data_IF_326182448970
#
_entry.id   IF_326182448970
#
_cell.length_a   1.000
_cell.length_b   1.000
_cell.length_c   1.000
_cell.angle_alpha   90.00
_cell.angle_beta   90.00
_cell.angle_gamma   90.00
#
_symmetry.space_group_name_H-M   'P 1'
#
loop_
_entity.id
_entity.type
_entity.pdbx_description
1 polymer ?
#
# COMPACT_ATOMS: atom_id res chain seq x y z
N UNK A 1 -5.28 -17.48 42.23
CA UNK A 1 -4.57 -18.73 41.39
C UNK A 1 -5.86 -19.20 40.94
N UNK A 2 -5.73 -18.98 39.77
CA UNK A 2 -5.70 -18.16 38.95
C UNK A 2 -5.33 -17.22 37.11
N UNK A 3 -4.65 -16.18 36.88
CA UNK A 3 -5.45 -15.01 35.54
C UNK A 3 -4.90 -16.31 34.35
N UNK A 4 -6.22 -16.67 33.35
CA UNK A 4 -5.54 -17.18 31.94
C UNK A 4 -5.43 -16.07 31.30
N UNK A 5 -4.38 -15.87 31.24
CA UNK A 5 -3.59 -15.02 30.24
C UNK A 5 -3.47 -15.42 28.91
N UNK A 6 -4.48 -15.26 27.76
CA UNK A 6 -4.36 -15.79 26.44
C UNK A 6 -3.16 -15.38 26.18
N UNK A 7 -2.06 -16.04 25.68
CA UNK A 7 -0.94 -15.38 25.01
C UNK A 7 -1.38 -15.65 23.64
N UNK A 8 -1.66 -14.65 22.99
CA UNK A 8 -1.13 -14.35 21.36
C UNK A 8 -0.79 -15.48 21.09
N UNK A 9 -0.06 -16.30 20.73
CA UNK A 9 0.27 -17.50 19.60
C UNK A 9 0.85 -16.10 18.60
N UNK A 10 2.19 -15.92 18.69
CA UNK A 10 2.64 -14.92 16.82
C UNK A 10 3.15 -16.41 16.37
N UNK A 11 2.32 -16.14 15.37
CA UNK A 11 2.62 -17.48 14.56
C UNK A 11 3.70 -17.16 14.07
N UNK A 12 5.06 -17.60 13.80
CA UNK A 12 6.55 -17.61 13.15
C UNK A 12 6.36 -18.18 12.07
N UNK A 13 6.29 -17.53 10.76
CA UNK A 13 6.53 -18.33 9.81
C UNK A 13 7.75 -19.13 9.62
N UNK A 14 8.07 -20.19 9.45
CA UNK A 14 9.17 -21.05 9.42
C UNK A 14 9.13 -21.14 7.85
N UNK A 15 10.41 -20.82 7.00
CA UNK A 15 10.24 -21.45 5.71
C UNK A 15 10.38 -22.33 5.56
N UNK A 16 10.74 -23.59 5.91
CA UNK A 16 10.92 -24.93 5.72
C UNK A 16 9.57 -25.71 6.52
N UNK A 17 8.38 -25.36 7.04
CA UNK A 17 6.84 -25.89 7.38
C UNK A 17 6.59 -25.21 6.13
N UNK A 18 6.42 -23.81 5.63
CA UNK A 18 5.84 -23.46 4.04
C UNK A 18 6.40 -24.62 3.11
N UNK A 19 7.71 -24.86 2.71
CA UNK A 19 8.03 -25.72 2.08
C UNK A 19 7.44 -27.24 2.11
N UNK A 20 7.66 -27.57 3.67
CA UNK A 20 6.78 -29.14 3.41
C UNK A 20 5.22 -28.94 3.42
N UNK A 21 4.46 -27.98 3.67
CA UNK A 21 3.45 -27.70 2.88
C UNK A 21 3.12 -27.87 1.58
N UNK A 22 3.46 -27.06 0.72
CA UNK A 22 4.22 -26.50 -0.44
C UNK A 22 4.05 -27.96 -1.29
N UNK A 23 4.42 -29.13 -0.92
CA UNK A 23 4.07 -30.67 -1.37
C UNK A 23 2.61 -30.70 -1.77
N UNK A 24 1.56 -30.45 -0.61
CA UNK A 24 0.15 -30.16 -1.07
C UNK A 24 -0.18 -29.22 -1.47
N UNK A 25 -0.05 -28.50 -2.64
CA UNK A 25 -0.03 -27.21 -3.11
C UNK A 25 -1.34 -27.14 -3.79
N UNK A 26 -1.61 -28.38 -4.85
CA UNK A 26 -2.22 -28.50 -5.85
C UNK A 26 -3.50 -28.93 -4.99
N UNK A 27 -3.76 -29.75 -3.89
CA UNK A 27 -4.52 -29.83 -2.95
C UNK A 27 -5.02 -28.59 -2.25
N UNK A 28 -4.41 -27.70 -2.08
CA UNK A 28 -5.08 -26.35 -1.44
C UNK A 28 -5.73 -25.54 -2.44
N UNK A 29 -5.07 -25.66 -3.35
CA UNK A 29 -5.65 -24.53 -5.12
C UNK A 29 -6.93 -25.55 -5.32
N UNK A 30 -7.03 -26.50 -5.72
CA UNK A 30 -8.66 -27.50 -5.74
C UNK A 30 -9.79 -26.85 -4.52
N UNK A 31 -9.01 -26.87 -3.14
CA UNK A 31 -10.22 -26.37 -2.27
C UNK A 31 -10.72 -24.84 -2.42
N UNK A 32 -9.48 -24.10 -3.35
CA UNK A 32 -9.42 -22.25 -2.72
C UNK A 32 -10.97 -22.29 -3.47
N UNK A 33 -11.84 -22.57 -4.43
CA UNK A 33 -13.35 -22.35 -4.64
C UNK A 33 -14.11 -22.62 -3.55
N UNK A 34 -13.63 -23.11 -2.74
CA UNK A 34 -15.02 -23.76 -1.18
C UNK A 34 -14.65 -23.42 -0.26
N UNK A 35 -13.33 -23.33 -0.19
CA UNK A 35 -13.08 -22.78 1.98
C UNK A 35 -11.72 -21.73 1.97
N UNK A 36 -12.34 -20.96 2.52
CA UNK A 36 -11.63 -19.44 2.60
C UNK A 36 -9.84 -19.97 3.22
N UNK A 37 -9.73 -20.78 3.95
CA UNK A 37 -8.84 -21.04 4.99
C UNK A 37 -8.08 -21.67 3.73
N UNK A 38 -8.61 -22.79 2.44
CA UNK A 38 -7.35 -22.52 1.35
C UNK A 38 -6.86 -21.62 0.87
N UNK A 39 -7.34 -20.40 0.20
CA UNK A 39 -6.97 -19.51 -0.01
C UNK A 39 -6.06 -18.89 0.68
N UNK A 40 -6.45 -18.80 2.15
CA UNK A 40 -5.29 -18.33 3.30
C UNK A 40 -3.95 -18.87 3.40
N UNK A 41 -3.90 -20.44 2.79
CA UNK A 41 -2.73 -21.09 3.47
C UNK A 41 -1.86 -21.04 2.23
N UNK A 42 -2.71 -21.03 0.64
CA UNK A 42 -2.14 -20.53 -0.75
C UNK A 42 -1.18 -19.33 -0.43
N UNK A 43 -1.75 -18.18 0.26
CA UNK A 43 -1.32 -17.00 0.24
C UNK A 43 0.06 -17.21 1.47
N UNK A 44 -0.43 -17.59 3.11
CA UNK A 44 1.01 -17.77 3.25
C UNK A 44 2.06 -19.04 2.99
N UNK A 45 1.81 -19.71 2.29
CA UNK A 45 2.60 -20.82 1.93
C UNK A 45 3.87 -20.33 0.59
N UNK A 46 3.11 -18.79 -0.13
CA UNK A 46 3.93 -18.46 -1.18
C UNK A 46 4.78 -17.00 -0.33
N UNK A 47 4.21 -16.86 0.58
CA UNK A 47 4.28 -15.49 1.01
C UNK A 47 6.02 -15.37 1.75
N UNK A 48 6.48 -14.51 1.24
CA UNK A 48 8.20 -14.42 1.26
C UNK A 48 9.37 -15.82 0.95
N UNK A 49 8.21 -16.77 0.27
CA UNK A 49 9.35 -17.92 0.27
C UNK A 49 9.25 -17.72 -1.38
N UNK A 50 10.72 -17.44 -1.63
CA UNK A 50 11.15 -17.66 -3.12
C UNK A 50 11.45 -18.82 -3.87
N UNK A 51 11.78 -19.58 -2.69
CA UNK A 51 12.11 -21.31 -3.26
C UNK A 51 10.45 -21.90 -3.81
N UNK A 52 9.44 -21.37 -2.93
CA UNK A 52 8.16 -22.06 -3.13
C UNK A 52 7.56 -21.58 -4.95
N UNK A 53 7.52 -20.12 -4.82
CA UNK A 53 7.13 -19.14 -5.48
C UNK A 53 8.04 -19.58 -6.80
N UNK A 54 9.20 -19.59 -6.86
CA UNK A 54 9.84 -20.53 -8.64
C UNK A 54 9.05 -21.62 -8.64
N UNK A 55 8.71 -22.17 -7.98
CA UNK A 55 8.37 -23.56 -8.18
C UNK A 55 6.70 -23.73 -8.53
N UNK A 56 6.31 -22.76 -8.75
CA UNK A 56 4.85 -22.84 -9.39
C UNK A 56 4.95 -22.62 -10.75
N UNK A 57 3.96 -23.91 -11.37
CA UNK A 57 4.25 -24.46 -12.62
C UNK A 57 2.89 -23.60 -12.95
N UNK A 58 2.73 -23.78 -14.76
CA UNK A 58 1.79 -23.03 -15.70
C UNK A 58 0.18 -23.69 -14.84
N UNK A 59 0.31 -25.11 -14.38
CA UNK A 59 -1.19 -25.51 -13.87
C UNK A 59 -1.32 -24.89 -12.91
N UNK A 60 -0.33 -24.59 -11.73
CA UNK A 60 -1.15 -23.79 -10.62
C UNK A 60 -1.52 -22.63 -11.13
N UNK A 61 -1.18 -21.61 -11.83
CA UNK A 61 -1.07 -20.41 -12.50
C UNK A 61 -2.87 -20.76 -12.73
N UNK A 62 -2.88 -21.23 -13.86
CA UNK A 62 -4.25 -21.65 -14.43
C UNK A 62 -5.19 -21.91 -13.02
N UNK A 63 -5.50 -22.83 -12.70
CA UNK A 63 -6.22 -22.97 -11.49
C UNK A 63 -6.46 -21.84 -10.56
N UNK A 64 -5.27 -21.17 -10.46
CA UNK A 64 -5.53 -19.59 -9.96
C UNK A 64 -6.29 -18.48 -10.89
N UNK A 65 -5.96 -18.28 -11.71
CA UNK A 65 -6.51 -17.46 -12.90
C UNK A 65 -7.73 -17.85 -12.94
N UNK A 66 -8.25 -19.08 -13.27
CA UNK A 66 -9.65 -19.75 -13.80
C UNK A 66 -10.52 -19.30 -12.65
N UNK A 67 -10.37 -19.35 -11.48
CA UNK A 67 -11.00 -19.02 -10.35
C UNK A 67 -11.91 -17.65 -10.23
N UNK A 68 -10.45 -16.58 -10.66
CA UNK A 68 -11.17 -15.17 -11.07
C UNK A 68 -11.84 -14.59 -12.54
N UNK A 69 -11.75 -16.10 -13.31
CA UNK A 69 -13.14 -15.96 -14.46
C UNK A 69 -14.20 -16.32 -14.10
N UNK A 70 -14.59 -17.28 -13.36
CA UNK A 70 -15.94 -18.35 -12.98
C UNK A 70 -16.68 -17.49 -12.50
N UNK A 71 -16.56 -15.98 -12.51
CA UNK A 71 -17.48 -14.87 -11.71
C UNK A 71 -18.02 -14.94 -10.16
N UNK A 72 -17.38 -16.06 -9.57
CA UNK A 72 -17.04 -15.75 -7.91
C UNK A 72 -16.97 -14.34 -7.14
N UNK A 73 -17.72 -13.90 -6.00
CA UNK A 73 -17.81 -12.43 -5.75
C UNK A 73 -16.72 -12.78 -4.63
N UNK A 74 -15.39 -13.86 -4.56
CA UNK A 74 -14.02 -13.58 -4.20
C UNK A 74 -12.97 -13.05 -5.11
N UNK A 75 -13.09 -12.40 -6.05
CA UNK A 75 -12.13 -12.01 -6.49
C UNK A 75 -10.74 -11.75 -6.00
N UNK A 76 -11.00 -11.18 -4.93
CA UNK A 76 -9.92 -10.47 -3.61
C UNK A 76 -9.01 -11.49 -3.53
N UNK A 77 -9.93 -12.51 -2.89
CA UNK A 77 -8.59 -13.76 -2.38
C UNK A 77 -8.19 -14.24 -3.03
N UNK A 78 -8.45 -14.50 -4.60
CA UNK A 78 -7.46 -15.33 -5.24
C UNK A 78 -6.04 -13.83 -6.32
N UNK A 79 -6.95 -12.94 -6.18
CA UNK A 79 -5.91 -11.89 -6.63
C UNK A 79 -4.67 -11.63 -5.56
N UNK A 80 -4.76 -11.86 -4.48
CA UNK A 80 -3.86 -11.85 -3.15
C UNK A 80 -3.03 -13.23 -3.01
N UNK A 81 -3.14 -14.03 -3.78
CA UNK A 81 -2.29 -15.35 -4.02
C UNK A 81 -0.95 -15.32 -5.00
N UNK A 82 -1.95 -14.49 -5.82
CA UNK A 82 -1.29 -13.98 -7.54
C UNK A 82 -0.23 -12.96 -6.49
N UNK A 83 -0.72 -11.80 -6.14
CA UNK A 83 0.18 -10.72 -5.10
C UNK A 83 1.31 -11.49 -4.27
N UNK A 84 0.64 -12.66 -3.48
CA UNK A 84 1.91 -12.74 -2.73
C UNK A 84 2.82 -14.28 -3.30
N UNK A 85 2.40 -14.86 -4.69
CA UNK A 85 3.67 -15.10 -5.69
C UNK A 85 4.52 -13.60 -6.44
N UNK A 86 4.04 -12.76 -6.89
CA UNK A 86 4.59 -11.82 -7.07
C UNK A 86 5.83 -11.56 -6.54
N UNK A 87 5.30 -11.09 -5.08
CA UNK A 87 6.34 -10.80 -3.91
C UNK A 87 7.23 -11.63 -3.85
N UNK A 88 7.19 -12.79 -4.07
CA UNK A 88 7.90 -13.34 -3.75
C UNK A 88 8.62 -14.06 -5.29
N UNK A 89 8.53 -13.54 -5.84
CA UNK A 89 9.03 -14.04 -7.33
C UNK A 89 10.75 -13.12 -6.37
N UNK A 90 12.32 -13.50 -7.18
CA UNK A 90 13.28 -13.02 -7.28
C UNK A 90 12.88 -11.75 -8.20
N UNK A 91 14.07 -10.40 -7.86
CA UNK A 91 13.60 -9.56 -8.83
C UNK A 91 14.22 -9.63 -10.52
N UNK A 92 15.12 -10.61 -10.38
CA UNK A 92 15.87 -11.32 -11.39
C UNK A 92 14.75 -11.94 -12.38
N UNK A 93 13.67 -12.64 -11.74
CA UNK A 93 12.28 -13.56 -11.95
C UNK A 93 11.25 -12.94 -13.50
N UNK A 94 11.95 -11.79 -14.16
CA UNK A 94 10.90 -11.80 -15.19
C UNK A 94 10.33 -12.39 -15.92
N UNK A 95 10.29 -13.70 -16.16
CA UNK A 95 9.71 -14.49 -17.20
C UNK A 95 8.74 -15.40 -16.35
N UNK A 96 8.58 -15.32 -14.84
CA UNK A 96 7.40 -15.68 -14.27
C UNK A 96 7.04 -14.79 -14.28
N UNK A 97 7.22 -13.34 -13.82
CA UNK A 97 5.96 -11.96 -13.74
C UNK A 97 5.31 -11.95 -15.40
N UNK A 98 6.07 -11.89 -16.02
CA UNK A 98 5.69 -11.85 -17.78
C UNK A 98 4.63 -13.06 -18.07
N UNK A 99 4.94 -14.14 -17.45
CA UNK A 99 4.26 -15.57 -17.41
C UNK A 99 2.54 -14.75 -16.76
N UNK A 100 2.56 -14.59 -15.63
CA UNK A 100 0.94 -14.23 -14.87
C UNK A 100 0.79 -13.02 -15.45
N UNK A 101 1.41 -12.07 -16.16
CA UNK A 101 0.96 -10.85 -16.78
C UNK A 101 -0.12 -11.42 -18.02
N UNK A 102 0.58 -12.32 -18.99
CA UNK A 102 -0.18 -12.71 -20.17
C UNK A 102 -1.63 -13.72 -19.87
N UNK A 103 -0.90 -14.37 -18.53
CA UNK A 103 -2.44 -15.80 -18.50
C UNK A 103 -3.59 -14.42 -17.77
N UNK A 104 -2.94 -13.40 -16.81
CA UNK A 104 -4.08 -12.44 -16.57
C UNK A 104 -4.81 -11.65 -17.56
N UNK A 105 -3.71 -11.04 -18.86
CA UNK A 105 -4.52 -10.69 -20.28
C UNK A 105 -5.37 -11.42 -21.11
N UNK A 106 -5.43 -13.09 -20.70
CA UNK A 106 -6.69 -13.61 -21.44
C UNK A 106 -7.58 -12.92 -21.27
N UNK A 107 -8.34 -13.33 -22.83
CA UNK A 107 -10.00 -12.89 -22.94
C UNK A 107 -10.75 -12.62 -21.98
N UNK A 108 -10.93 -14.16 -21.25
CA UNK A 108 -11.85 -13.83 -20.09
C UNK A 108 -11.61 -12.63 -19.16
N UNK A 109 -10.47 -12.23 -18.86
CA UNK A 109 -10.28 -11.35 -17.97
C UNK A 109 -10.25 -10.03 -18.05
N UNK A 110 -10.47 -9.61 -19.35
CA UNK A 110 -10.10 -7.76 -19.76
C UNK A 110 -10.94 -7.15 -18.93
N UNK A 111 -11.95 -7.57 -18.61
CA UNK A 111 -13.21 -6.24 -17.90
C UNK A 111 -12.82 -6.09 -16.65
N UNK A 112 -11.85 -6.74 -15.47
CA UNK A 112 -11.26 -6.82 -14.41
C UNK A 112 -10.10 -6.27 -14.55
N UNK A 113 -9.63 -5.85 -15.48
CA UNK A 113 -8.12 -5.40 -15.65
C UNK A 113 -8.78 -3.82 -15.98
N UNK A 114 -9.33 -3.56 -16.83
CA UNK A 114 -10.01 -1.84 -16.67
C UNK A 114 -10.75 -1.56 -15.73
N UNK A 115 -10.69 -1.85 -14.20
CA UNK A 115 -11.63 -1.59 -13.67
C UNK A 115 -11.35 -0.61 -12.74
N UNK A 116 -12.83 0.41 -13.22
CA UNK A 116 -12.67 2.08 -12.18
C UNK A 116 -12.06 2.72 -13.41
N UNK A 117 -11.87 2.60 -15.01
CA UNK A 117 -11.39 3.05 -15.61
C UNK A 117 -11.91 4.13 -16.31
N UNK A 118 -11.12 5.72 -16.21
CA UNK A 118 -12.30 6.73 -16.79
C UNK A 118 -12.99 7.42 -15.54
N UNK A 119 -13.95 8.91 -16.13
CA UNK A 119 -14.43 9.13 -15.15
C UNK A 119 -15.73 8.24 -14.20
N UNK A 120 -16.49 7.97 -15.42
CA UNK A 120 -17.63 7.17 -15.03
C UNK A 120 -17.33 6.01 -14.20
N UNK A 121 -15.88 4.99 -14.01
CA UNK A 121 -15.19 4.24 -13.38
C UNK A 121 -14.81 4.91 -11.92
N UNK A 122 -14.55 5.96 -11.87
CA UNK A 122 -14.17 6.41 -10.68
C UNK A 122 -14.89 7.46 -9.73
N UNK A 123 -16.19 7.37 -10.88
CA UNK A 123 -17.78 8.01 -10.38
C UNK A 123 -18.27 6.36 -9.57
N UNK A 124 -18.24 5.44 -10.21
CA UNK A 124 -18.78 4.31 -9.89
C UNK A 124 -18.29 3.72 -8.52
N UNK A 125 -17.18 4.08 -8.61
CA UNK A 125 -15.97 3.24 -7.75
C UNK A 125 -16.42 4.35 -5.78
N UNK A 126 -16.47 5.94 -6.04
CA UNK A 126 -16.85 6.61 -5.35
C UNK A 126 -18.56 6.01 -4.72
N UNK A 127 -19.65 6.22 -5.78
CA UNK A 127 -20.73 5.64 -5.11
C UNK A 127 -20.72 3.92 -4.31
N UNK A 128 -20.07 3.58 -4.84
CA UNK A 128 -19.65 1.95 -3.62
C UNK A 128 -19.17 2.03 -2.62
N UNK A 129 -17.86 2.58 -2.45
CA UNK A 129 -17.22 3.32 -1.36
C UNK A 129 -18.52 3.95 -0.35
N UNK A 130 -19.34 4.81 -0.57
CA UNK A 130 -20.80 5.69 -0.04
C UNK A 130 -21.24 4.44 0.45
N UNK A 131 -21.53 3.83 -0.16
CA UNK A 131 -22.92 2.62 -0.12
C UNK A 131 -22.68 1.56 0.73
N UNK A 132 -20.98 1.61 1.25
CA UNK A 132 -20.23 0.22 2.18
C UNK A 132 -20.24 1.34 3.41
N UNK A 133 -20.09 2.56 3.43
CA UNK A 133 -19.95 3.30 4.88
C UNK A 133 -21.10 3.96 5.32
N UNK A 134 -22.85 3.85 4.82
CA UNK A 134 -23.54 4.20 5.19
C UNK A 134 -24.45 2.88 5.88
N UNK A 135 -23.71 1.68 5.10
CA UNK A 135 -24.22 0.30 5.65
C UNK A 135 -23.00 -0.57 6.48
N UNK A 136 -22.79 -0.41 7.76
CA UNK A 136 -22.24 -0.95 8.33
C UNK A 136 -22.28 -2.34 8.74
N UNK A 137 -23.74 -3.03 8.04
CA UNK A 137 -23.87 -4.62 8.55
C UNK A 137 -23.57 -5.39 6.98
N UNK A 138 -23.21 -4.25 6.00
CA UNK A 138 -22.55 -5.09 4.61
C UNK A 138 -21.22 -4.53 4.16
N UNK A 139 -20.67 -5.39 5.50
CA UNK A 139 -19.21 -5.82 5.44
C UNK A 139 -18.82 -6.21 4.41
N UNK A 140 -18.64 -6.00 2.82
CA UNK A 140 -17.78 -6.56 1.86
C UNK A 140 -16.22 -5.70 2.10
N UNK A 141 -15.89 -5.68 3.03
CA UNK A 141 -14.89 -5.26 3.39
C UNK A 141 -13.37 -5.84 2.86
N UNK A 142 -13.45 -6.96 3.01
CA UNK A 142 -12.47 -7.73 2.01
C UNK A 142 -12.30 -8.54 0.84
N UNK A 143 -14.08 -8.79 0.12
CA UNK A 143 -14.37 -9.25 -0.90
C UNK A 143 -14.74 -8.14 -2.08
N UNK A 144 -14.94 -7.31 -1.76
CA UNK A 144 -15.45 -6.35 -3.13
C UNK A 144 -14.63 -6.00 -4.02
N UNK A 145 -15.45 -5.30 -5.15
CA UNK A 145 -14.65 -5.00 -6.04
C UNK A 145 -13.20 -3.88 -6.02
N UNK A 146 -13.95 -2.94 -4.78
CA UNK A 146 -13.11 -2.05 -4.72
C UNK A 146 -11.52 -2.55 -4.28
N UNK A 147 -11.78 -3.76 -3.07
CA UNK A 147 -10.69 -4.54 -2.87
C UNK A 147 -9.94 -5.09 -3.92
N UNK A 148 -10.60 -5.88 -4.68
CA UNK A 148 -10.15 -6.22 -5.49
C UNK A 148 -9.15 -5.45 -6.86
N UNK A 149 -9.82 -4.55 -6.86
CA UNK A 149 -9.08 -3.45 -7.73
C UNK A 149 -7.93 -2.71 -7.02
N UNK A 150 -7.71 -2.44 -5.77
CA UNK A 150 -6.61 -2.07 -5.09
C UNK A 150 -5.75 -3.34 -5.46
N UNK A 151 -6.05 -4.81 -4.88
CA UNK A 151 -5.07 -5.46 -4.80
C UNK A 151 -4.32 -6.06 -6.24
N UNK A 152 -5.36 -5.62 -7.39
CA UNK A 152 -4.62 -5.44 -8.24
C UNK A 152 -4.01 -4.34 -9.19
N UNK A 153 -4.08 -3.40 -8.51
CA UNK A 153 -3.23 -2.36 -9.13
C UNK A 153 -1.70 -2.19 -7.97
N UNK A 154 -1.51 -3.41 -6.95
CA UNK A 154 -0.50 -3.84 -6.31
C UNK A 154 -0.03 -4.48 -6.85
N UNK A 155 -0.73 -5.59 -7.78
CA UNK A 155 0.20 -6.93 -8.34
C UNK A 155 0.50 -6.08 -9.15
N UNK A 156 0.05 -5.48 -10.11
CA UNK A 156 0.58 -4.70 -11.32
C UNK A 156 2.00 -3.75 -11.10
N UNK A 157 2.16 -3.06 -9.95
CA UNK A 157 3.11 -2.70 -9.59
C UNK A 157 3.96 -3.72 -9.20
N UNK A 158 3.87 -4.93 -8.74
CA UNK A 158 4.81 -5.87 -7.89
C UNK A 158 5.34 -6.40 -9.41
N UNK A 159 4.66 -7.02 -10.18
CA UNK A 159 5.32 -7.65 -11.77
C UNK A 159 5.47 -6.67 -12.54
N UNK A 160 5.22 -5.11 -12.58
CA UNK A 160 6.18 -4.60 -13.20
C UNK A 160 7.67 -4.01 -12.23
N UNK A 161 8.24 -3.82 -11.08
CA UNK A 161 9.44 -4.03 -10.66
C UNK A 161 10.50 -4.72 -11.15
N UNK A 162 11.63 -4.58 -10.72
CA UNK A 162 12.74 -4.96 -11.43
C UNK A 162 13.06 -5.15 -13.44
N UNK A 163 12.97 -4.05 -13.79
CA UNK A 163 13.14 -3.79 -14.96
C UNK A 163 12.37 -4.83 -16.46
N UNK A 164 11.49 -5.38 -15.89
CA UNK A 164 10.95 -5.99 -16.93
C UNK A 164 10.32 -5.35 -18.02
N UNK A 165 10.54 -4.57 -19.16
CA UNK A 165 9.89 -3.74 -20.21
C UNK A 165 8.88 -4.73 -20.88
N UNK A 166 8.76 -5.85 -20.88
CA UNK A 166 7.91 -6.48 -21.81
C UNK A 166 6.28 -6.13 -20.27
N UNK A 167 6.84 -6.49 -19.54
CA UNK A 167 5.38 -6.20 -18.72
C UNK A 167 4.96 -5.49 -18.08
N UNK A 168 6.04 -3.66 -18.37
CA UNK A 168 5.93 -2.83 -18.10
C UNK A 168 4.84 -2.40 -19.44
N UNK A 169 5.02 -2.32 -20.47
CA UNK A 169 4.53 -2.42 -21.53
C UNK A 169 3.17 -2.85 -21.67
N UNK A 170 3.07 -3.83 -21.21
CA UNK A 170 1.58 -4.43 -21.10
C UNK A 170 0.81 -3.68 -19.70
N UNK A 171 1.20 -3.51 -18.65
CA UNK A 171 0.78 -2.69 -17.92
C UNK A 171 0.59 -1.37 -18.28
N UNK A 172 1.47 -0.53 -18.93
CA UNK A 172 1.10 0.47 -19.83
C UNK A 172 -0.28 0.59 -20.73
N UNK A 173 -0.35 -0.83 -20.97
CA UNK A 173 -1.68 -0.83 -22.34
C UNK A 173 -2.99 -0.65 -21.46
N UNK A 174 -2.91 -0.92 -20.23
CA UNK A 174 -4.02 -1.94 -19.40
C UNK A 174 -4.33 -0.11 -18.64
N UNK A 175 -3.39 0.27 -18.21
CA UNK A 175 -3.96 1.72 -17.04
C UNK A 175 -2.93 2.76 -17.49
N UNK A 176 -3.32 3.49 -18.57
CA UNK A 176 -2.15 4.58 -19.12
C UNK A 176 -1.40 5.97 -18.42
N UNK A 177 -0.63 6.52 -18.40
CA UNK A 177 -0.19 7.22 -17.38
C UNK A 177 -1.36 8.07 -16.83
N UNK A 178 -1.66 8.82 -17.36
CA UNK A 178 -3.21 9.81 -17.47
C UNK A 178 -4.11 8.97 -16.45
N UNK A 179 -4.73 7.82 -16.68
CA UNK A 179 -5.43 6.81 -15.92
C UNK A 179 -4.86 7.13 -14.08
N UNK A 180 -3.49 6.62 -14.27
CA UNK A 180 -2.90 6.57 -13.19
C UNK A 180 -2.71 7.92 -12.13
N UNK A 181 -1.80 8.89 -12.98
CA UNK A 181 -1.99 10.21 -12.32
C UNK A 181 -3.57 10.21 -12.09
N UNK A 182 -4.87 10.09 -12.68
CA UNK A 182 -6.57 10.86 -12.61
C UNK A 182 -6.67 10.12 -11.18
N UNK A 183 -7.01 8.47 -10.93
CA UNK A 183 -6.68 7.73 -9.67
C UNK A 183 -5.84 8.69 -8.23
N UNK A 184 -4.61 8.90 -8.59
CA UNK A 184 -4.03 9.58 -7.42
C UNK A 184 -4.68 11.19 -7.36
N UNK A 185 -5.21 11.94 -8.00
CA UNK A 185 -5.85 13.01 -7.84
C UNK A 185 -7.05 12.81 -7.53
N UNK A 186 -7.80 11.66 -7.72
CA UNK A 186 -9.35 11.71 -7.23
C UNK A 186 -9.69 11.80 -5.71
N UNK A 187 -10.03 12.66 -4.99
CA UNK A 187 -10.44 12.96 -3.53
C UNK A 187 -11.20 11.83 -3.23
N UNK A 188 -11.56 11.52 -3.88
CA UNK A 188 -12.78 10.17 -3.17
C UNK A 188 -12.30 9.25 -3.45
N UNK A 189 -11.18 8.62 -3.94
CA UNK A 189 -9.85 7.27 -3.85
C UNK A 189 -9.40 7.47 -2.40
N UNK A 190 -9.65 6.63 -1.68
CA UNK A 190 -9.01 6.05 -0.55
C UNK A 190 -7.44 5.96 -0.93
N UNK A 191 -6.80 6.51 0.04
CA UNK A 191 -5.71 6.41 0.49
C UNK A 191 -4.67 5.62 0.28
N UNK A 192 -5.16 4.23 0.70
CA UNK A 192 -4.50 3.06 0.27
C UNK A 192 -3.83 2.83 -1.10
N UNK A 193 -5.33 2.93 -2.22
CA UNK A 193 -5.89 2.95 -3.29
C UNK A 193 -4.68 3.75 -4.10
N UNK A 194 -4.50 5.24 -3.68
CA UNK A 194 -3.77 6.19 -4.23
C UNK A 194 -2.61 5.88 -3.87
N UNK A 195 -1.87 5.50 -2.84
CA UNK A 195 -0.70 4.85 -2.86
C UNK A 195 -0.16 3.40 -3.51
N UNK A 196 -1.07 3.11 -3.85
CA UNK A 196 -0.75 1.32 -4.80
C UNK A 196 -0.62 2.10 -6.02
N UNK A 197 -1.53 3.26 -6.44
CA UNK A 197 -0.98 4.24 -8.05
C UNK A 197 0.03 4.24 -7.48
N UNK A 198 0.16 5.41 -6.45
CA UNK A 198 1.89 6.12 -6.42
C UNK A 198 3.49 5.23 -7.01
N UNK A 199 3.18 3.68 -6.17
CA UNK A 199 3.78 2.44 -6.53
C UNK A 199 3.76 2.04 -7.74
N UNK A 200 2.67 2.42 -8.78
CA UNK A 200 2.73 2.05 -10.11
C UNK A 200 3.34 2.42 -10.91
N UNK A 201 3.21 3.75 -10.39
CA UNK A 201 3.48 5.33 -11.16
C UNK A 201 5.00 5.24 -10.79
N UNK A 202 5.79 4.36 -10.03
CA UNK A 202 7.45 4.41 -9.62
C UNK A 202 7.50 3.42 -10.82
N UNK A 203 7.42 2.51 -10.37
CA UNK A 203 7.73 1.10 -10.98
C UNK A 203 7.56 1.14 -12.43
N UNK A 204 6.22 1.49 -13.36
CA UNK A 204 6.10 1.18 -14.78
C UNK A 204 6.34 2.16 -15.36
N UNK A 205 6.45 3.68 -14.82
CA UNK A 205 6.82 4.96 -15.22
C UNK A 205 7.95 5.57 -15.06
N UNK A 206 8.40 5.15 -14.16
CA UNK A 206 9.08 6.54 -13.69
C UNK A 206 10.81 5.54 -13.48
N UNK A 207 10.72 4.30 -12.66
CA UNK A 207 12.25 3.25 -12.89
C UNK A 207 12.75 3.34 -14.00
N UNK A 208 11.41 2.65 -15.43
CA UNK A 208 12.16 1.95 -16.21
C UNK A 208 11.62 2.51 -17.51
N UNK A 209 11.21 4.24 -17.43
CA UNK A 209 11.06 4.88 -19.07
C UNK A 209 12.42 5.04 -19.63
N UNK A 210 12.64 4.26 -20.47
CA UNK A 210 13.64 4.95 -22.05
C UNK A 210 13.41 6.71 -22.34
N UNK A 211 12.73 6.96 -21.87
CA UNK A 211 12.08 8.22 -22.01
C UNK A 211 11.74 9.46 -20.58
N UNK A 212 12.75 9.30 -20.47
CA UNK A 212 13.13 10.52 -19.07
C UNK A 212 12.55 11.43 -19.25
N UNK A 213 12.44 12.64 -20.63
CA UNK A 213 12.32 13.68 -20.78
C UNK A 213 10.90 13.53 -21.00
N UNK A 214 9.89 12.87 -21.20
CA UNK A 214 8.35 13.03 -21.28
C UNK A 214 7.86 13.15 -20.38
N UNK A 215 8.04 12.75 -18.44
CA UNK A 215 7.24 12.89 -17.36
C UNK A 215 7.11 14.09 -17.46
N UNK A 216 8.94 14.58 -17.05
CA UNK A 216 8.33 16.26 -16.72
C UNK A 216 7.71 16.95 -17.53
N UNK A 217 7.46 16.68 -19.04
CA UNK A 217 6.83 17.56 -19.88
C UNK A 217 5.55 17.21 -19.43
N UNK A 218 4.75 16.31 -18.50
CA UNK A 218 3.08 16.14 -18.48
C UNK A 218 2.53 17.03 -17.22
N UNK A 219 1.38 17.54 -17.66
CA UNK A 219 0.90 18.79 -17.00
C UNK A 219 0.40 17.31 -16.10
N UNK A 220 -0.02 16.12 -16.02
CA UNK A 220 -0.83 14.94 -15.40
C UNK A 220 0.53 14.92 -14.11
N UNK A 221 1.79 14.91 -14.49
CA UNK A 221 2.06 14.18 -13.25
C UNK A 221 2.85 16.06 -12.42
N UNK A 222 2.66 16.96 -12.94
CA UNK A 222 2.58 18.32 -12.08
C UNK A 222 1.41 18.36 -11.45
N UNK A 223 0.47 17.82 -11.73
CA UNK A 223 -1.38 18.04 -11.05
C UNK A 223 -0.42 17.05 -9.73
N UNK A 224 -0.50 15.33 -9.90
CA UNK A 224 -0.09 14.50 -8.82
C UNK A 224 0.76 15.44 -7.96
N UNK A 225 2.19 16.21 -8.73
CA UNK A 225 3.03 16.97 -7.50
C UNK A 225 1.88 17.92 -6.68
N UNK A 226 1.10 19.08 -6.99
CA UNK A 226 0.82 20.19 -6.48
C UNK A 226 -0.32 19.10 -5.50
N UNK A 227 -1.24 18.20 -5.76
CA UNK A 227 -1.64 17.71 -5.18
C UNK A 227 -1.26 16.82 -4.05
N UNK A 228 -0.18 16.02 -4.24
CA UNK A 228 0.53 15.51 -2.83
C UNK A 228 1.09 16.66 -2.13
N UNK A 229 1.41 17.55 -2.19
CA UNK A 229 2.23 18.49 -1.65
C UNK A 229 0.88 19.10 -0.47
N UNK A 230 -0.14 19.58 -1.29
CA UNK A 230 -1.10 19.97 -0.95
C UNK A 230 -1.56 19.28 0.60
N UNK A 231 -1.60 18.13 -0.03
CA UNK A 231 -2.10 17.35 1.35
C UNK A 231 -1.08 16.61 2.39
N UNK A 232 0.20 16.48 2.41
CA UNK A 232 1.08 16.59 2.91
C UNK A 232 1.34 17.96 4.44
N UNK A 233 0.83 18.57 3.21
CA UNK A 233 0.98 20.19 4.22
C UNK A 233 -0.28 19.99 4.96
N UNK A 234 -1.88 19.65 4.62
CA UNK A 234 -2.74 19.37 5.15
C UNK A 234 -2.48 18.40 6.28
N UNK A 235 -1.71 17.35 6.10
CA UNK A 235 -1.72 16.39 7.24
C UNK A 235 -0.85 16.70 8.10
N UNK A 236 0.56 17.44 7.97
CA UNK A 236 1.38 18.05 8.73
C UNK A 236 1.01 18.98 9.96
N UNK A 237 0.29 19.81 9.37
CA UNK A 237 -0.67 20.80 10.22
C UNK A 237 -1.68 19.92 10.85
N UNK A 238 -2.14 18.60 10.51
CA UNK A 238 -3.47 18.46 11.38
C UNK A 238 -2.67 17.62 12.07
N UNK A 239 -1.46 17.14 12.23
CA UNK A 239 -0.67 16.11 12.92
C UNK A 239 -0.15 17.37 14.11
N UNK A 240 0.50 18.02 13.99
CA UNK A 240 0.79 19.44 15.01
C UNK A 240 -0.71 19.67 15.70
N UNK A 241 -1.56 20.15 15.16
CA UNK A 241 -2.77 20.40 15.87
C UNK A 241 -3.50 18.90 16.76
N UNK A 242 -3.65 17.86 15.76
CA UNK A 242 -4.42 16.90 16.30
C UNK A 242 -3.82 15.76 15.91
N UNK A 243 -3.14 15.05 17.21
CA UNK A 243 -2.95 13.77 16.68
C UNK A 243 -4.16 12.47 17.10
N UNK A 244 -4.26 12.01 15.81
CA UNK A 244 -5.26 10.46 16.05
C UNK A 244 -6.30 10.42 15.26
N UNK A 245 -7.42 11.58 14.82
CA UNK A 245 -7.82 11.42 13.94
C UNK A 245 -8.31 11.29 12.25
N UNK A 246 -7.15 11.17 11.67
CA UNK A 246 -7.59 10.60 10.48
C UNK A 246 -7.04 9.17 10.22
N UNK A 247 -6.39 8.75 10.81
CA UNK A 247 -5.83 7.21 11.34
C UNK A 247 -7.34 6.40 11.27
N UNK A 248 -8.21 7.13 12.21
CA UNK A 248 -9.33 6.50 12.81
C UNK A 248 -10.74 6.63 11.81
N UNK A 249 -10.45 7.84 10.76
CA UNK A 249 -11.04 7.51 9.68
C UNK A 249 -11.20 6.48 8.22
N UNK A 250 -9.79 6.42 8.18
CA UNK A 250 -8.84 5.13 7.12
C UNK A 250 -8.82 3.94 7.79
N UNK A 251 -8.99 3.57 9.01
CA UNK A 251 -9.01 2.43 9.88
C UNK A 251 -10.58 1.81 9.67
N UNK A 252 -11.31 2.63 9.97
CA UNK A 252 -12.87 2.83 9.26
C UNK A 252 -13.19 2.17 8.00
N UNK A 253 -12.38 2.25 7.06
CA UNK A 253 -12.83 1.62 5.37
C UNK A 253 -12.57 0.03 5.54
N UNK A 254 -11.94 -0.47 6.81
CA UNK A 254 -11.39 -1.81 6.72
C UNK A 254 -10.25 -2.50 5.11
N UNK A 255 -10.07 -1.51 4.25
CA UNK A 255 -9.08 -1.88 3.23
C UNK A 255 -8.18 -1.85 4.32
N UNK A 256 -7.97 -3.74 4.79
CA UNK A 256 -6.66 -4.09 5.34
C UNK A 256 -5.17 -2.79 4.98
N UNK A 257 -4.71 -2.27 6.22
CA UNK A 257 -3.45 -1.67 6.07
C UNK A 257 -2.33 -2.95 5.63
N UNK A 258 -2.29 -2.89 3.89
CA UNK A 258 -1.27 -3.82 3.38
C UNK A 258 -0.20 -4.34 4.45
N UNK A 259 -0.58 -5.75 4.56
CA UNK A 259 0.31 -6.07 5.78
C UNK A 259 1.75 -6.23 5.03
N UNK A 260 2.27 -5.02 3.47
CA UNK A 260 2.83 -5.51 2.84
C UNK A 260 3.50 -3.93 2.13
N UNK A 261 2.79 -2.98 1.88
CA UNK A 261 2.87 -1.88 1.40
C UNK A 261 3.10 -0.49 1.80
N UNK A 262 3.50 0.04 1.54
CA UNK A 262 4.06 1.54 1.69
C UNK A 262 2.48 2.52 2.12
N UNK A 263 2.74 3.33 3.15
CA UNK A 263 1.81 4.28 3.46
C UNK A 263 1.27 5.38 2.32
N UNK A 264 0.70 6.09 2.03
CA UNK A 264 0.07 7.46 1.24
C UNK A 264 1.31 8.41 0.93
N UNK A 265 1.87 8.53 2.12
CA UNK A 265 2.52 9.36 2.39
C UNK A 265 4.42 9.14 2.22
N UNK A 266 4.49 7.34 2.40
CA UNK A 266 6.08 6.71 1.56
C UNK A 266 5.98 6.80 0.48
N UNK A 267 4.49 6.25 -0.29
CA UNK A 267 4.56 6.06 -1.44
C UNK A 267 4.98 7.12 -2.03
N UNK A 268 4.16 8.32 -2.02
CA UNK A 268 4.20 9.94 -2.79
C UNK A 268 5.76 10.17 -2.09
N UNK A 269 6.59 10.11 -0.92
CA UNK A 269 7.17 11.03 -1.13
C UNK A 269 8.14 9.75 -1.58
N UNK A 270 8.32 8.54 -2.31
CA UNK A 270 9.54 7.45 -2.69
C UNK A 270 9.20 8.27 -3.98
N UNK A 271 7.86 8.51 -4.93
CA UNK A 271 7.94 8.97 -5.91
C UNK A 271 8.65 10.22 -6.16
N UNK A 272 8.06 10.94 -5.27
CA UNK A 272 8.76 12.52 -5.46
C UNK A 272 10.73 12.25 -5.55
N UNK A 273 11.25 11.25 -4.84
CA UNK A 273 12.60 11.22 -4.43
C UNK A 273 12.93 10.44 -5.86
N UNK A 274 12.11 9.63 -6.09
CA UNK A 274 13.14 9.17 -7.69
C UNK A 274 12.59 10.18 -8.78
N UNK A 275 11.80 10.83 -8.94
CA UNK A 275 11.71 11.51 -9.76
C UNK A 275 12.46 12.59 -10.24
N UNK A 276 12.97 13.00 -8.90
CA UNK A 276 13.45 13.75 -8.78
C UNK A 276 14.74 13.51 -9.13
N UNK A 277 15.09 12.18 -8.48
CA UNK A 277 16.42 11.83 -9.08
C UNK A 277 16.98 11.61 -9.95
N UNK A 278 16.03 10.99 -11.11
CA UNK A 278 15.75 10.73 -12.64
C UNK A 278 16.09 11.87 -13.00
N UNK A 279 15.47 12.98 -13.11
CA UNK A 279 15.20 14.63 -13.60
C UNK A 279 16.59 15.22 -13.16
N UNK A 280 17.03 15.40 -12.07
CA UNK A 280 17.64 16.22 -11.70
C UNK A 280 19.26 16.42 -12.52
N UNK A 281 19.36 14.60 -12.97
CA UNK A 281 20.83 14.72 -13.89
C UNK A 281 20.65 15.11 -15.13
N UNK A 282 19.16 15.44 -15.52
CA UNK A 282 18.97 16.25 -16.72
C UNK A 282 19.33 17.49 -16.66
N UNK A 283 19.72 18.31 -17.29
CA UNK A 283 19.86 19.91 -17.32
C UNK A 283 18.64 20.50 -17.06
N UNK A 284 17.60 20.43 -17.34
CA UNK A 284 16.22 20.85 -17.48
C UNK A 284 15.99 21.46 -16.25
N UNK A 285 16.27 20.81 -14.71
CA UNK A 285 16.11 20.68 -13.79
C UNK A 285 16.67 22.17 -13.09
N UNK A 286 16.29 23.51 -12.59
CA UNK A 286 17.53 24.46 -11.74
C UNK A 286 17.62 23.74 -10.33
N UNK A 287 18.67 24.82 -10.04
CA UNK A 287 19.36 24.53 -8.76
C UNK A 287 18.66 24.05 -7.27
N UNK A 288 17.20 24.97 -7.56
CA UNK A 288 16.53 24.69 -6.66
C UNK A 288 15.84 23.67 -6.77
N UNK A 289 15.49 22.91 -7.48
CA UNK A 289 15.03 21.59 -7.87
C UNK A 289 16.32 20.47 -6.79
N UNK A 290 17.32 20.78 -7.04
CA UNK A 290 18.21 20.06 -6.24
C UNK A 290 18.36 20.72 -4.61
N UNK A 291 18.19 21.63 -4.14
CA UNK A 291 17.66 21.85 -2.74
C UNK A 291 16.39 21.41 -2.22
N UNK A 292 15.35 21.11 -3.26
CA UNK A 292 14.07 20.55 -2.93
C UNK A 292 14.10 19.10 -2.81
N UNK A 293 15.33 17.69 -3.74
CA UNK A 293 15.58 16.88 -3.17
C UNK A 293 16.29 16.96 -1.99
N UNK A 294 17.27 16.99 -1.64
CA UNK A 294 17.72 17.44 -0.29
C UNK A 294 16.84 17.20 1.04
N UNK A 295 16.12 18.33 1.07
CA UNK A 295 15.16 19.11 1.65
C UNK A 295 13.60 17.38 1.70
N UNK A 296 13.70 17.12 0.94
CA UNK A 296 12.60 15.99 0.65
C UNK A 296 12.84 15.08 0.94
N UNK A 297 14.05 14.39 0.99
CA UNK A 297 14.83 13.43 1.50
C UNK A 297 14.85 13.43 2.79
N UNK A 298 15.20 14.37 3.44
CA UNK A 298 15.30 14.57 5.29
C UNK A 298 13.89 14.16 5.52
N UNK A 299 12.76 15.25 5.12
CA UNK A 299 11.70 15.34 5.64
C UNK A 299 11.39 13.75 5.65
N UNK A 300 11.56 12.94 4.60
CA UNK A 300 11.21 11.59 4.28
C UNK A 300 11.78 11.10 5.66
N UNK A 301 12.72 10.97 5.37
CA UNK A 301 13.51 10.37 6.82
C UNK A 301 13.16 10.70 8.11
N UNK A 302 12.85 11.52 8.39
CA UNK A 302 11.94 12.22 9.66
C UNK A 302 10.54 11.60 9.72
N UNK A 303 9.91 11.33 8.52
CA UNK A 303 8.47 11.13 8.42
C UNK A 303 8.34 9.71 8.40
N UNK A 304 9.18 8.63 8.20
CA UNK A 304 9.17 7.26 7.91
C UNK A 304 9.41 7.00 9.72
N UNK A 305 10.20 7.98 10.41
CA UNK A 305 10.67 7.34 11.72
C UNK A 305 9.62 7.98 12.58
N UNK A 306 9.02 8.80 12.57
CA UNK A 306 7.64 8.93 13.36
C UNK A 306 6.59 8.00 12.79
N UNK A 307 6.32 7.82 11.83
CA UNK A 307 5.13 6.69 11.40
C UNK A 307 5.73 5.54 12.13
N UNK A 308 7.12 4.84 11.84
CA UNK A 308 7.51 3.69 13.27
C UNK A 308 7.08 4.30 14.31
N UNK A 309 7.45 4.96 14.73
CA UNK A 309 7.62 5.53 15.97
C UNK A 309 6.11 5.58 16.26
N UNK A 310 5.09 5.87 15.92
CA UNK A 310 3.37 5.60 16.10
C UNK A 310 3.38 3.95 15.71
N UNK A 311 3.23 3.33 14.93
CA UNK A 311 3.13 1.99 14.65
C UNK A 311 3.96 1.43 16.02
N UNK A 312 4.99 1.44 16.32
CA UNK A 312 5.48 0.79 17.61
C UNK A 312 4.83 1.30 18.84
N UNK A 313 3.87 3.21 19.05
CA UNK A 313 3.60 3.30 19.76
C UNK A 313 1.81 2.25 20.13
N UNK A 314 1.24 2.13 18.55
CA UNK A 314 0.09 1.51 18.24
C UNK A 314 0.23 -0.24 19.01
N UNK A 315 1.28 -1.06 18.50
CA UNK A 315 1.81 -2.33 18.79
C UNK A 315 1.70 -1.91 20.50
N UNK A 316 2.61 -1.24 21.09
CA UNK A 316 2.59 -1.76 23.00
C UNK A 316 1.31 -0.82 23.16
N UNK A 317 0.35 -0.07 22.91
CA UNK A 317 -0.76 -0.01 23.06
C UNK A 317 -1.49 -1.29 23.39
N UNK A 318 -2.00 -1.89 22.13
CA UNK A 318 -2.70 -3.02 21.91
C UNK A 318 -1.72 -4.45 22.76
N UNK A 319 -0.56 -3.92 22.97
CA UNK A 319 0.39 -4.98 23.84
C UNK A 319 -0.32 -4.58 25.52
N UNK A 320 -1.18 -3.67 25.90
CA UNK A 320 -0.73 -3.37 26.73
C UNK A 320 0.01 -3.04 27.91
N UNK A 321 1.30 -2.17 27.40
CA UNK A 321 2.10 -1.33 27.28
C UNK A 321 1.67 -0.28 27.63
N UNK A 322 1.79 0.45 28.78
CA UNK A 322 2.06 1.68 29.34
C UNK A 322 2.87 2.16 28.46
N UNK A 323 2.95 3.81 27.61
CA UNK A 323 4.22 4.29 27.32
C UNK A 323 4.76 4.75 28.37
N UNK A 324 6.24 4.56 28.31
CA UNK A 324 7.09 5.02 29.33
C UNK A 324 7.04 6.71 29.37
N UNK A 325 6.46 6.92 30.63
CA UNK A 325 6.71 8.31 31.09
C UNK A 325 8.10 8.76 30.78
N UNK A 326 8.34 9.68 30.54
CA UNK A 326 9.75 10.39 30.51
C UNK A 326 9.73 11.09 31.82
N UNK A 327 10.66 10.42 32.58
CA UNK A 327 10.17 11.40 34.35
C UNK A 327 10.94 13.15 34.29
N UNK A 328 11.65 12.94 33.29
CA UNK A 328 12.44 14.42 33.42
C UNK A 328 11.20 15.57 32.51
N UNK A 329 10.11 15.20 32.17
CA UNK A 329 9.02 16.58 31.80
C UNK A 329 8.05 16.98 32.90
N UNK A 330 8.36 16.22 33.93
CA UNK A 330 7.46 16.97 35.49
C UNK A 330 8.05 17.80 36.45
N UNK A 331 9.63 17.37 36.28
CA UNK A 331 10.23 18.73 37.28
C UNK A 331 10.29 20.05 36.57
N UNK A 332 10.10 20.35 35.12
CA UNK A 332 10.50 21.97 34.62
C UNK A 332 8.66 22.81 34.93
N UNK A 333 7.43 21.66 35.11
CA UNK A 333 6.34 22.42 34.86
C UNK A 333 5.84 22.72 36.61
N UNK A 334 6.92 22.14 37.71
CA UNK A 334 6.34 22.82 38.69
C UNK A 334 7.20 23.93 39.62
N UNK A 335 8.14 24.03 38.82
CA UNK A 335 9.04 25.44 39.46
C UNK A 335 8.21 26.77 38.94
N UNK A 336 7.73 26.74 37.52
CA UNK A 336 6.57 27.95 37.25
C UNK A 336 5.55 27.87 37.58
N UNK A 337 4.81 26.76 38.58
CA UNK A 337 3.72 27.50 39.16
C UNK A 337 3.81 27.58 40.65
N UNK A 338 4.62 27.94 41.51
CA UNK A 338 5.09 28.31 42.67
C UNK A 338 5.40 29.20 42.53
N UNK A 339 6.43 30.06 41.38
CA UNK A 339 6.98 31.47 41.46
C UNK A 339 5.82 32.61 41.24
N UNK A 340 4.22 32.22 40.74
CA UNK A 340 3.19 33.44 40.97
C UNK A 340 2.22 32.98 41.85
N UNK A 341 2.39 32.66 42.99
CA UNK A 341 1.31 32.55 44.30
C UNK A 341 1.79 33.69 45.77
N UNK A 342 3.32 33.90 45.43
CA UNK A 342 3.78 34.92 46.02
C UNK A 342 4.12 36.64 45.82
N UNK A 343 2.70 37.01 45.44
CA UNK A 343 3.22 39.02 45.54
C UNK A 343 1.26 39.01 45.22
N UNK A 344 1.02 39.62 46.41
CA UNK A 344 -0.19 40.60 46.61
C UNK A 344 -1.36 40.17 47.56
N UNK A 345 -1.09 40.38 48.56
CA UNK A 345 -1.90 40.55 49.95
C UNK A 345 -1.07 41.16 51.41
N UNK A 346 -0.91 42.68 51.21
CA UNK A 346 -0.43 43.18 52.61
C UNK A 346 0.08 44.86 52.53
N UNK A 347 -0.62 45.33 53.12
CA UNK A 347 -0.74 46.45 53.49
C UNK A 347 -1.10 47.62 52.17
N UNK A 348 -2.07 48.64 52.71
CA UNK A 348 -3.26 49.75 53.56
C UNK A 348 -4.29 49.62 52.94
#
# INVERSE_FOLDING_TARGET
>A
VGSGGGMGTQVVIEAENQVAVFAYFDLILDHMARVRKATTCARIVLESNPANCSAVTDAHLDKIINLMVEGSARYSWYIDVLLSLARGLPDADSKSALKIMRKMLGPANGFLLVLYSGTAGRERRARELAAQQLDSSKLVGETGMVAFHHALVQLFAELSSGLNNEVEMLVQSIIPLHEVCAHICDAFCPYAIRASFFVLLVESYTVTALKVQTLVQSPAIWQVLAIFNSELRSILESIANHGDEEDAKQSALKLQPSMKGPSFIEAGLWFCITFLHKHAAIDTLQADHKSCLYFLERVSKRLINIEKARDRAAIDRNAGKRPAINPDRETNNVIERDSRQFNGKGER
#
